data_IF_943305871940
#
_entry.id   IF_943305871940
#
_cell.length_a   1.000
_cell.length_b   1.000
_cell.length_c   1.000
_cell.angle_alpha   90.00
_cell.angle_beta   90.00
_cell.angle_gamma   90.00
#
_symmetry.space_group_name_H-M   'P 1'
#
loop_
_entity.id
_entity.type
_entity.pdbx_description
1 polymer ?
#
# COMPACT_ATOMS: atom_id res chain seq x y z
N UNK A 1 -27.78 -11.21 -21.56
CA UNK A 1 -27.02 -10.05 -22.10
C UNK A 1 -26.53 -9.37 -21.03
N UNK A 2 -25.02 -9.71 -21.08
CA UNK A 2 -24.47 -9.27 -19.41
C UNK A 2 -23.74 -7.86 -19.60
N UNK A 3 -24.65 -7.16 -18.85
CA UNK A 3 -24.34 -6.18 -17.97
C UNK A 3 -23.00 -6.06 -17.68
N UNK A 4 -21.83 -6.01 -18.18
CA UNK A 4 -20.67 -5.84 -18.02
C UNK A 4 -20.12 -4.09 -17.19
N UNK A 5 -21.08 -3.70 -15.88
CA UNK A 5 -21.09 -2.70 -15.26
C UNK A 5 -20.25 -3.11 -14.48
N UNK A 6 -18.70 -2.30 -14.69
CA UNK A 6 -17.82 -2.24 -13.62
C UNK A 6 -18.43 -1.43 -12.73
N UNK A 7 -18.79 -2.05 -11.60
CA UNK A 7 -19.30 -1.14 -10.36
C UNK A 7 -17.58 -1.37 -9.37
N UNK A 8 -16.90 -0.29 -10.07
CA UNK A 8 -16.04 -0.08 -8.97
C UNK A 8 -16.14 0.54 -7.95
N UNK A 9 -17.25 -0.02 -7.13
CA UNK A 9 -17.48 -0.21 -5.88
C UNK A 9 -16.31 0.88 -5.19
N UNK A 10 -16.21 1.88 -4.71
CA UNK A 10 -15.25 2.73 -4.13
C UNK A 10 -14.73 2.81 -2.58
N UNK A 11 -15.99 2.25 -2.21
CA UNK A 11 -16.06 1.37 -0.70
C UNK A 11 -15.11 0.18 -0.93
N UNK A 12 -15.03 -0.71 -2.17
CA UNK A 12 -14.37 -1.75 -1.79
C UNK A 12 -12.56 -1.87 -2.08
N UNK A 13 -12.03 -2.03 -0.99
CA UNK A 13 -10.27 -1.77 -1.69
C UNK A 13 -9.97 -2.40 -2.37
N UNK A 14 -10.17 -2.72 -3.54
CA UNK A 14 -9.52 -3.71 -4.69
C UNK A 14 -8.53 -2.90 -5.36
N UNK A 15 -8.23 -1.69 -5.51
CA UNK A 15 -6.83 -1.10 -5.56
C UNK A 15 -5.35 -1.38 -4.87
N UNK A 16 -5.69 -1.52 -3.45
CA UNK A 16 -4.76 -2.07 -2.63
C UNK A 16 -4.69 -3.50 -2.52
N UNK A 17 -5.31 -4.24 -2.46
CA UNK A 17 -5.33 -5.39 -3.04
C UNK A 17 -4.36 -5.70 -4.16
N UNK A 18 -5.12 -5.45 -5.25
CA UNK A 18 -4.32 -5.95 -6.72
C UNK A 18 -2.75 -5.53 -6.92
N UNK A 19 -2.42 -4.46 -5.71
CA UNK A 19 -0.79 -4.27 -5.76
C UNK A 19 -0.40 -4.99 -4.33
N UNK A 20 -0.68 -5.63 -3.56
CA UNK A 20 -0.25 -6.07 -2.76
C UNK A 20 0.59 -7.68 -2.79
N UNK A 21 1.70 -7.88 -2.20
CA UNK A 21 1.68 -9.07 -2.08
C UNK A 21 0.94 -10.22 -1.88
N UNK A 22 1.73 -11.30 -1.93
CA UNK A 22 0.25 -13.01 -1.59
C UNK A 22 1.26 -13.06 0.33
N UNK A 23 1.22 -12.81 0.84
CA UNK A 23 2.09 -12.98 2.22
C UNK A 23 2.33 -12.31 3.17
N UNK A 24 2.93 -10.63 3.10
CA UNK A 24 3.67 -10.21 4.05
C UNK A 24 2.49 -9.63 5.01
N UNK A 25 1.10 -9.65 4.50
CA UNK A 25 -0.09 -9.07 4.85
C UNK A 25 -0.64 -9.57 5.89
N UNK A 26 -1.03 -8.59 7.37
CA UNK A 26 -1.63 -9.14 8.72
C UNK A 26 -2.83 -9.09 8.33
N UNK A 27 -3.59 -10.35 9.13
CA UNK A 27 -5.19 -10.43 8.39
C UNK A 27 -5.94 -9.13 9.18
N UNK A 28 -7.62 -8.79 7.84
CA UNK A 28 -8.25 -8.33 8.15
C UNK A 28 -9.24 -8.93 8.00
N UNK A 29 -10.64 -8.69 8.47
CA UNK A 29 -12.31 -9.08 8.47
C UNK A 29 -12.48 -7.84 6.92
N UNK A 30 -12.47 -6.73 6.86
CA UNK A 30 -12.37 -5.59 5.77
C UNK A 30 -12.67 -5.88 4.64
N UNK A 31 -13.44 -6.46 3.77
CA UNK A 31 -13.84 -6.91 2.52
C UNK A 31 -13.15 -5.87 1.35
N UNK A 32 -12.52 -6.67 0.33
CA UNK A 32 -11.28 -6.09 -0.63
C UNK A 32 -10.18 -5.87 -0.14
N UNK A 33 -9.85 -5.70 0.80
CA UNK A 33 -8.41 -5.01 1.64
C UNK A 33 -7.71 -5.60 1.75
N UNK A 34 -6.36 -5.45 1.67
CA UNK A 34 -5.16 -6.52 1.81
C UNK A 34 -4.87 -7.29 2.55
N UNK A 35 -5.39 -7.70 3.62
CA UNK A 35 -5.35 -8.22 4.89
C UNK A 35 -6.41 -9.40 4.94
N UNK A 36 -7.72 -9.28 3.81
CA UNK A 36 -8.50 -10.11 3.69
C UNK A 36 -8.62 -10.92 2.77
N UNK A 37 -8.51 -12.61 2.70
CA UNK A 37 -8.68 -13.58 1.63
C UNK A 37 -9.71 -13.49 0.70
N UNK A 38 -10.45 -12.53 0.64
CA UNK A 38 -11.74 -12.68 -0.26
C UNK A 38 -11.12 -11.95 -1.77
N UNK A 39 -11.64 -12.39 -2.50
CA UNK A 39 -11.59 -11.80 -4.04
C UNK A 39 -9.75 -11.93 -4.42
N UNK A 40 -9.01 -13.46 -3.69
CA UNK A 40 -7.68 -14.16 -4.21
C UNK A 40 -7.53 -13.86 -5.66
N UNK A 41 -8.03 -13.86 -6.62
CA UNK A 41 -7.77 -13.79 -8.05
C UNK A 41 -7.94 -11.96 -8.57
N UNK A 42 -7.78 -11.12 -7.51
CA UNK A 42 -7.50 -9.88 -7.74
C UNK A 42 -6.11 -9.39 -6.74
N UNK A 43 -5.91 -9.91 -6.24
CA UNK A 43 -4.52 -9.96 -5.68
C UNK A 43 -3.22 -10.18 -6.44
N UNK A 44 -2.63 -9.10 -6.04
CA UNK A 44 -0.88 -8.47 -6.53
C UNK A 44 -1.36 -8.72 -8.80
N UNK A 45 -3.20 -8.40 -8.71
CA UNK A 45 -2.78 -8.40 -10.15
C UNK A 45 -2.18 -7.36 -11.53
N UNK A 46 -1.14 -6.27 -10.65
CA UNK A 46 -0.56 -5.52 -11.46
C UNK A 46 0.75 -5.94 -11.64
N UNK A 47 1.49 -6.78 -10.73
CA UNK A 47 2.98 -7.48 -10.73
C UNK A 47 3.40 -6.30 -9.62
N UNK A 48 2.83 -5.16 -9.30
CA UNK A 48 3.62 -4.88 -8.44
C UNK A 48 4.33 -4.99 -7.01
N UNK A 49 3.76 -6.21 -6.32
CA UNK A 49 4.10 -6.89 -5.60
C UNK A 49 4.47 -5.83 -4.29
N UNK A 50 3.28 -5.27 -4.30
CA UNK A 50 3.85 -4.42 -2.53
C UNK A 50 3.91 -5.22 -1.19
N UNK A 51 4.94 -4.83 -0.61
CA UNK A 51 5.69 -5.62 0.92
C UNK A 51 4.79 -4.62 1.45
N UNK A 52 3.88 -5.22 2.44
CA UNK A 52 4.02 -4.36 4.39
C UNK A 52 5.17 -4.59 4.80
N UNK A 53 5.80 -3.91 4.57
CA UNK A 53 7.45 -3.61 4.96
C UNK A 53 7.28 -2.57 6.47
N UNK A 54 6.17 -2.04 6.58
CA UNK A 54 5.97 -0.98 7.18
C UNK A 54 7.57 0.81 7.49
N UNK A 55 8.10 0.85 8.00
CA UNK A 55 9.00 2.34 7.79
C UNK A 55 10.21 1.82 9.27
N UNK A 56 11.01 2.33 9.04
CA UNK A 56 12.05 2.46 10.05
C UNK A 56 12.31 3.56 10.33
N UNK A 57 11.97 3.87 11.79
CA UNK A 57 11.74 5.43 12.39
C UNK A 57 13.43 6.19 12.34
N UNK A 58 13.32 7.02 12.66
CA UNK A 58 14.83 7.93 12.72
C UNK A 58 15.78 7.45 14.41
N UNK A 59 14.63 6.86 14.90
CA UNK A 59 15.30 5.78 16.26
C UNK A 59 15.56 4.45 15.99
N UNK A 60 15.62 4.39 14.89
CA UNK A 60 16.05 2.86 14.61
C UNK A 60 14.86 1.79 14.48
N UNK A 61 13.89 2.03 14.93
CA UNK A 61 12.99 1.16 15.70
C UNK A 61 11.97 0.87 13.66
N UNK A 62 11.78 -0.35 14.14
CA UNK A 62 10.35 -1.09 12.83
C UNK A 62 8.87 -0.85 13.08
N UNK A 63 8.16 0.10 12.18
CA UNK A 63 7.08 0.53 13.06
C UNK A 63 5.90 -0.35 11.59
N UNK A 64 5.04 -0.83 12.12
CA UNK A 64 3.69 -0.95 10.96
C UNK A 64 4.37 -2.26 10.47
N UNK A 65 5.17 -2.73 10.32
CA UNK A 65 5.62 -4.11 10.12
C UNK A 65 4.29 -5.32 9.93
N UNK A 66 3.34 -6.17 8.71
CA UNK A 66 2.87 -6.42 8.00
C UNK A 66 1.55 -5.64 8.13
N UNK A 67 1.03 -4.21 8.64
CA UNK A 67 -0.09 -3.49 8.17
C UNK A 67 0.03 -2.63 7.32
N UNK A 68 1.46 -2.01 7.16
CA UNK A 68 1.30 -0.77 6.17
C UNK A 68 2.53 -1.10 5.38
N UNK A 69 2.38 -1.25 4.04
CA UNK A 69 3.75 -0.99 3.13
C UNK A 69 3.50 0.97 2.85
N UNK A 70 4.89 1.36 2.78
CA UNK A 70 5.17 2.74 2.01
C UNK A 70 6.00 2.77 1.56
N UNK A 71 5.91 3.43 0.49
CA UNK A 71 7.15 4.02 -0.50
C UNK A 71 7.29 5.40 -0.33
N UNK A 72 9.10 5.62 -1.01
CA UNK A 72 9.14 6.79 -0.91
C UNK A 72 8.80 7.69 -2.23
N UNK A 73 8.17 8.50 -2.17
CA UNK A 73 7.70 9.61 -3.59
C UNK A 73 8.58 10.87 -3.57
N UNK A 74 8.91 11.48 -4.64
CA UNK A 74 9.52 12.49 -4.86
C UNK A 74 9.63 13.72 -4.34
N UNK A 75 7.98 13.80 -3.82
CA UNK A 75 7.37 15.54 -3.13
C UNK A 75 7.90 15.96 -1.93
N UNK A 76 8.68 17.04 -1.67
CA UNK A 76 8.93 17.36 -0.56
C UNK A 76 7.23 18.85 -0.30
N UNK A 77 6.57 18.07 0.65
CA UNK A 77 6.32 19.31 1.34
C UNK A 77 6.32 19.61 2.60
N UNK A 78 7.57 20.67 2.25
CA UNK A 78 8.11 21.53 2.94
C UNK A 78 8.75 21.49 4.09
N UNK A 79 9.35 22.00 4.83
CA UNK A 79 10.71 21.50 6.09
C UNK A 79 10.20 20.17 6.98
N UNK A 80 10.75 18.95 6.62
CA UNK A 80 11.33 18.09 7.59
C UNK A 80 9.71 16.87 7.21
N UNK A 81 9.09 17.45 5.88
CA UNK A 81 7.85 15.66 6.06
C UNK A 81 7.98 15.69 4.59
N UNK A 82 7.77 14.13 4.54
CA UNK A 82 7.65 13.77 2.85
C UNK A 82 6.53 13.02 2.70
N UNK A 83 5.80 13.03 1.81
CA UNK A 83 4.47 12.29 1.18
C UNK A 83 5.20 10.87 1.14
N UNK A 84 4.02 9.90 0.84
CA UNK A 84 4.59 8.17 1.22
C UNK A 84 3.36 8.28 0.41
N UNK A 85 3.32 7.37 -1.06
CA UNK A 85 2.21 6.26 -1.12
C UNK A 85 2.15 4.65 -0.24
N UNK A 86 1.27 4.83 0.42
CA UNK A 86 0.56 4.11 1.53
C UNK A 86 -0.25 2.74 0.94
N UNK A 87 0.04 1.75 1.46
CA UNK A 87 -0.82 0.89 1.87
C UNK A 87 -1.27 0.21 2.78
N UNK A 88 -2.86 0.06 2.98
CA UNK A 88 -3.38 -0.22 4.49
C UNK A 88 -3.64 -1.60 4.56
N UNK A 89 -3.67 -2.65 5.41
CA UNK A 89 -3.91 -3.92 5.66
C UNK A 89 -5.26 -3.84 5.36
N UNK A 90 -6.16 -2.77 6.25
CA UNK A 90 -7.79 -2.94 6.31
C UNK A 90 -8.28 -2.08 5.25
N UNK A 91 -7.56 -0.41 5.44
CA UNK A 91 -7.81 0.38 3.96
C UNK A 91 -7.51 0.75 2.95
N UNK A 92 -6.96 0.08 2.62
CA UNK A 92 -6.08 0.22 1.31
C UNK A 92 -4.97 1.38 0.97
N UNK A 93 -5.07 1.23 -0.42
CA UNK A 93 -4.47 2.28 -1.25
C UNK A 93 -4.47 4.44 -0.86
N UNK A 94 -3.81 4.39 -0.27
CA UNK A 94 -3.51 5.86 -0.04
C UNK A 94 -2.35 6.47 -0.21
N UNK A 95 -2.39 7.79 -0.95
CA UNK A 95 -1.49 9.08 -1.57
C UNK A 95 -0.66 9.56 0.04
N UNK A 96 -1.25 9.59 0.79
CA UNK A 96 -0.63 10.17 1.96
C UNK A 96 -0.36 9.87 3.18
N UNK A 97 1.04 9.53 3.70
CA UNK A 97 1.63 9.67 5.12
C UNK A 97 2.80 10.70 5.07
N UNK A 98 2.55 10.72 6.56
CA UNK A 98 3.56 11.83 6.77
C UNK A 98 4.76 11.34 7.41
N UNK A 99 6.07 11.38 6.89
CA UNK A 99 7.59 10.78 7.41
C UNK A 99 8.60 12.02 7.54
N UNK A 100 9.16 11.42 8.11
CA UNK A 100 10.80 12.42 8.32
C UNK A 100 11.32 11.98 7.29
N UNK A 101 12.56 12.97 6.54
CA UNK A 101 13.59 12.50 6.28
C UNK A 101 14.75 11.59 6.76
N UNK A 102 14.22 11.23 7.55
CA UNK A 102 15.17 10.61 8.49
C UNK A 102 14.48 8.43 8.46
N UNK A 103 13.57 8.93 8.08
CA UNK A 103 13.03 7.61 8.12
C UNK A 103 12.88 6.83 6.95
N UNK A 104 12.90 5.15 6.74
CA UNK A 104 13.99 4.07 6.12
C UNK A 104 12.35 3.30 5.35
N UNK A 105 12.12 4.28 4.68
CA UNK A 105 10.83 3.97 3.29
C UNK A 105 11.37 2.79 2.67
N UNK A 106 10.49 2.36 1.79
CA UNK A 106 10.36 1.23 0.87
C UNK A 106 10.98 2.22 -0.57
N UNK A 107 11.77 1.97 -1.59
CA UNK A 107 11.96 2.61 -2.72
C UNK A 107 11.57 1.43 -4.01
N UNK A 108 11.53 2.04 -4.98
CA UNK A 108 11.33 1.02 -6.11
C UNK A 108 11.68 1.84 -7.55
N UNK A 109 12.53 1.38 -8.13
CA UNK A 109 13.44 1.88 -9.35
C UNK A 109 12.08 1.92 -10.25
N UNK A 110 11.90 3.46 -11.07
CA UNK A 110 10.73 3.36 -12.16
C UNK A 110 11.64 3.04 -13.25
N UNK A 111 11.58 2.40 -14.58
CA UNK A 111 12.11 2.51 -15.41
C UNK A 111 11.68 3.56 -16.39
N UNK A 112 12.27 4.63 -17.22
CA UNK A 112 12.21 5.82 -17.87
C UNK A 112 12.40 5.05 -19.10
N UNK A 113 11.71 5.18 -20.00
CA UNK A 113 11.44 4.35 -21.46
C UNK A 113 11.74 5.46 -22.65
#
# INVERSE_FOLDING_TARGET
>A
MDNIGRVIDRNVNHLGKSLADTSSWNWSDISGSPGNSDYANCRNKTGFTARSAGFRASDGKFMWLGKIGFWWELDTVGFGSHASCLINYGLGLDTYGWHNEEDGLSVRCVKDN
#
